data_IF_877705268177
#
_entry.id   IF_877705268177
#
_cell.length_a   1.000
_cell.length_b   1.000
_cell.length_c   1.000
_cell.angle_alpha   90.00
_cell.angle_beta   90.00
_cell.angle_gamma   90.00
#
_symmetry.space_group_name_H-M   'P 1'
#
loop_
_entity.id
_entity.type
_entity.pdbx_description
1 polymer ?
#
# COMPACT_ATOMS: atom_id res chain seq x y z
N UNK A 1 2.83 -9.39 -4.65
CA UNK A 1 3.21 -7.48 -5.18
C UNK A 1 3.25 -7.18 -3.62
N UNK A 2 2.51 -7.03 -2.72
CA UNK A 2 2.66 -5.87 -1.62
C UNK A 2 3.82 -5.77 -0.67
N UNK A 3 4.83 -7.32 -0.88
CA UNK A 3 5.61 -7.20 0.02
C UNK A 3 7.02 -5.95 -0.93
N UNK A 4 6.90 -5.90 -2.42
CA UNK A 4 7.87 -5.49 -3.18
C UNK A 4 7.84 -3.95 -3.08
N UNK A 5 6.20 -3.40 -3.62
CA UNK A 5 5.55 -2.31 -3.63
C UNK A 5 5.57 -1.51 -2.11
N UNK A 6 5.72 -2.33 -1.17
CA UNK A 6 5.68 -1.77 0.11
C UNK A 6 6.54 -0.83 0.89
N UNK A 7 6.58 0.30 1.03
CA UNK A 7 7.53 1.89 1.28
C UNK A 7 9.21 0.86 2.35
N UNK A 8 8.89 0.10 3.10
CA UNK A 8 9.33 -0.33 3.34
C UNK A 8 9.92 -2.03 3.41
N UNK A 9 9.17 -2.64 2.46
CA UNK A 9 8.76 -4.32 1.64
C UNK A 9 8.83 -5.02 3.31
N UNK A 10 7.52 -4.26 3.71
CA UNK A 10 7.44 -4.88 4.97
C UNK A 10 5.70 -5.70 4.54
N UNK A 11 5.29 -7.08 4.98
CA UNK A 11 4.15 -7.38 4.82
C UNK A 11 3.08 -6.18 6.01
N UNK A 12 3.67 -5.20 7.37
CA UNK A 12 2.86 -4.26 7.62
C UNK A 12 2.70 -3.34 6.92
N UNK A 13 3.12 -3.06 6.06
CA UNK A 13 2.84 -1.50 5.51
C UNK A 13 1.37 -0.94 4.09
N UNK A 14 1.30 -2.17 3.63
CA UNK A 14 0.22 -2.32 2.63
C UNK A 14 -1.06 -3.59 3.06
N UNK A 15 -0.27 -4.81 4.16
CA UNK A 15 -0.83 -5.58 4.66
C UNK A 15 -1.93 -6.66 3.36
N UNK A 16 -0.91 -6.76 2.12
CA UNK A 16 -1.18 -7.70 1.23
C UNK A 16 -1.65 -8.84 1.67
N UNK A 17 -0.96 -9.32 2.40
CA UNK A 17 -1.56 -10.91 3.03
C UNK A 17 -2.92 -10.77 3.58
N UNK A 18 -3.61 -9.79 4.14
CA UNK A 18 -4.82 -9.68 4.30
C UNK A 18 -5.72 -9.56 3.28
N UNK A 19 -5.19 -9.27 2.12
CA UNK A 19 -6.05 -8.96 0.82
C UNK A 19 -6.00 -10.34 0.32
N UNK A 20 -5.05 -11.10 0.34
CA UNK A 20 -4.36 -12.17 -0.38
C UNK A 20 -5.49 -13.24 0.49
N UNK A 21 -5.86 -13.00 1.46
CA UNK A 21 -7.15 -14.17 2.65
C UNK A 21 -8.41 -13.49 2.17
N UNK A 22 -8.62 -12.24 1.70
CA UNK A 22 -10.28 -12.27 1.16
C UNK A 22 -10.33 -12.14 -0.31
N UNK A 23 -9.36 -12.42 -0.96
CA UNK A 23 -9.73 -12.50 -2.48
C UNK A 23 -9.77 -14.15 -2.86
N UNK A 24 -11.17 -14.40 -3.19
CA UNK A 24 -11.31 -15.60 -3.98
C UNK A 24 -10.31 -16.03 -5.51
N UNK A 25 -9.85 -15.04 -6.08
CA UNK A 25 -9.44 -15.13 -7.43
C UNK A 25 -8.62 -13.78 -7.62
N UNK A 26 -7.68 -14.16 -8.37
CA UNK A 26 -6.10 -13.17 -8.44
C UNK A 26 -7.08 -11.56 -9.44
N UNK A 27 -7.04 -11.06 -8.89
CA UNK A 27 -7.78 -9.60 -9.35
C UNK A 27 -6.21 -9.24 -10.72
N UNK A 28 -6.71 -8.43 -11.58
CA UNK A 28 -5.39 -7.49 -12.53
C UNK A 28 -4.43 -7.05 -11.38
N UNK A 29 -3.45 -7.23 -11.57
CA UNK A 29 -1.86 -6.78 -10.74
C UNK A 29 -2.35 -5.33 -10.99
N UNK A 30 -2.45 -4.68 -11.66
CA UNK A 30 -2.84 -2.97 -11.60
C UNK A 30 -3.92 -3.26 -10.76
N UNK A 31 -5.07 -3.46 -10.40
CA UNK A 31 -6.18 -3.41 -9.10
C UNK A 31 -5.70 -3.48 -8.25
N UNK A 32 -4.33 -4.80 -8.03
CA UNK A 32 -4.05 -5.10 -6.74
C UNK A 32 -3.05 -3.84 -6.30
N UNK A 33 -2.55 -3.29 -7.35
CA UNK A 33 -1.30 -2.08 -6.64
C UNK A 33 -2.41 -0.83 -6.25
N UNK A 34 -3.37 -0.60 -6.77
CA UNK A 34 -4.22 0.23 -6.60
C UNK A 34 -4.92 0.22 -4.92
N UNK A 35 -5.21 -1.04 -4.61
CA UNK A 35 -5.34 -2.00 -3.26
C UNK A 35 -4.47 -1.67 -2.50
N UNK A 36 -3.14 -1.85 -3.00
CA UNK A 36 -2.21 -1.39 -1.96
C UNK A 36 -2.03 -0.38 -1.31
N UNK A 37 -1.45 0.35 -2.53
CA UNK A 37 -1.37 1.93 -2.18
C UNK A 37 -2.62 2.37 -1.57
N UNK A 38 -3.74 2.36 -1.78
CA UNK A 38 -5.03 2.96 -1.00
C UNK A 38 -4.76 2.36 0.65
N UNK A 39 -4.53 1.21 1.07
CA UNK A 39 -4.16 0.35 2.51
C UNK A 39 -3.57 1.02 2.67
N UNK A 40 -2.04 1.38 2.23
CA UNK A 40 -0.76 1.73 2.77
C UNK A 40 -0.68 3.43 2.85
N UNK A 41 -1.60 3.89 2.01
CA UNK A 41 -1.79 5.37 1.92
C UNK A 41 -2.77 5.73 3.56
N UNK A 42 -4.17 4.80 3.58
CA UNK A 42 -4.49 4.36 5.11
C UNK A 42 -3.51 4.57 6.01
N UNK A 43 -2.99 3.50 6.03
CA UNK A 43 -2.09 3.35 6.89
C UNK A 43 -0.87 4.14 7.27
N UNK A 44 -0.97 5.31 6.91
CA UNK A 44 -0.27 6.69 7.11
C UNK A 44 -0.78 7.45 8.24
N UNK A 45 -2.21 7.65 7.72
CA UNK A 45 -2.18 8.13 9.06
C UNK A 45 -2.82 7.37 9.90
N UNK A 46 -3.02 6.03 10.66
CA UNK A 46 -2.76 5.03 11.66
C UNK A 46 -2.04 5.02 12.35
N UNK A 47 -0.55 5.06 11.43
CA UNK A 47 1.13 5.19 11.83
C UNK A 47 0.85 6.27 12.60
N UNK A 48 0.71 7.74 11.99
CA UNK A 48 1.07 9.20 12.47
C UNK A 48 0.32 9.29 14.21
N UNK A 49 -1.31 8.33 14.18
CA UNK A 49 -1.83 8.58 15.37
C UNK A 49 -1.13 7.29 16.38
N UNK A 50 -0.63 6.68 16.15
CA UNK A 50 0.50 5.73 16.81
C UNK A 50 -0.16 4.36 17.47
N UNK A 51 -1.46 3.97 16.69
CA UNK A 51 -2.37 3.02 16.76
C UNK A 51 -1.74 1.75 16.84
N UNK A 52 -2.29 0.64 17.88
CA UNK A 52 -2.36 -0.58 17.03
C UNK A 52 -2.72 -1.17 15.90
N UNK A 53 -1.59 -1.71 14.82
CA UNK A 53 -2.20 -2.45 13.48
C UNK A 53 -2.86 -3.64 13.55
N UNK A 54 -2.87 -4.02 15.13
CA UNK A 54 -3.40 -5.76 15.18
C UNK A 54 -5.13 -4.82 15.53
N UNK A 55 -5.45 -3.83 16.00
CA UNK A 55 -6.62 -3.51 16.26
C UNK A 55 -7.07 -2.45 14.67
N UNK A 56 -6.74 -2.33 14.39
CA UNK A 56 -6.57 -1.20 12.90
C UNK A 56 -8.12 -1.36 12.38
N UNK A 57 -8.84 -2.10 12.16
CA UNK A 57 -10.20 -3.23 11.82
C UNK A 57 -11.24 -2.03 12.40
N UNK A 58 -11.29 -1.88 13.92
CA UNK A 58 -11.94 -0.88 14.48
C UNK A 58 -11.63 0.40 14.56
N UNK A 59 -10.92 0.63 13.45
CA UNK A 59 -10.28 2.29 13.36
C UNK A 59 -10.29 2.82 12.07
N UNK A 60 -11.24 2.42 11.87
CA UNK A 60 -11.84 3.13 10.17
C UNK A 60 -11.60 4.88 10.18
N UNK A 61 -12.37 5.21 8.97
CA UNK A 61 -11.98 6.77 9.13
C UNK A 61 -13.17 7.97 9.34
N UNK A 62 -14.19 6.75 9.31
CA UNK A 62 -15.19 7.30 10.35
C UNK A 62 -15.09 7.46 11.82
N UNK A 63 -14.61 6.66 12.07
CA UNK A 63 -14.69 6.55 13.62
C UNK A 63 -12.87 7.28 14.07
N UNK A 64 -12.19 7.44 12.93
CA UNK A 64 -10.52 8.22 13.11
C UNK A 64 -11.13 9.93 13.39
N UNK A 65 -12.02 10.75 12.47
CA UNK A 65 -12.64 11.49 11.86
C UNK A 65 -12.98 11.85 13.71
N UNK A 66 -13.88 11.00 13.86
CA UNK A 66 -14.92 11.37 15.01
C UNK A 66 -14.19 11.54 16.23
N UNK A 67 -13.28 10.80 16.72
CA UNK A 67 -12.31 10.85 17.66
C UNK A 67 -11.27 11.68 17.70
N UNK A 68 -11.13 12.47 16.66
CA UNK A 68 -10.31 13.62 16.95
C UNK A 68 -11.02 14.87 17.05
N UNK A 69 -12.48 15.10 16.73
CA UNK A 69 -12.92 16.27 16.87
C UNK A 69 -13.02 16.51 18.64
N UNK A 70 -13.53 15.95 19.34
CA UNK A 70 -13.52 15.75 21.38
C UNK A 70 -11.67 16.44 21.61
N UNK A 71 -10.90 16.22 20.72
CA UNK A 71 -9.72 16.55 20.88
C UNK A 71 -8.94 18.14 20.38
N UNK A 72 -9.99 18.97 19.79
CA UNK A 72 -10.28 19.97 18.83
C UNK A 72 -9.34 20.29 17.98
N UNK A 73 -9.04 18.84 17.19
CA UNK A 73 -8.84 18.52 15.52
C UNK A 73 -9.55 18.02 14.89
N UNK A 74 -10.62 18.94 14.48
CA UNK A 74 -11.78 18.52 13.52
C UNK A 74 -11.00 18.19 12.60
N UNK A 75 -10.41 17.06 12.24
CA UNK A 75 -10.15 16.43 10.44
C UNK A 75 -11.56 15.42 9.75
N UNK A 76 -12.24 16.20 9.02
CA UNK A 76 -13.28 14.94 8.51
C UNK A 76 -12.69 13.80 7.39
N UNK A 77 -13.56 12.72 6.94
CA UNK A 77 -12.61 11.49 6.37
C UNK A 77 -11.93 11.79 4.97
N UNK A 78 -12.73 12.67 4.25
CA UNK A 78 -11.79 13.16 3.12
C UNK A 78 -10.59 13.86 3.49
N UNK A 79 -10.38 14.56 4.41
CA UNK A 79 -9.46 14.93 4.77
C UNK A 79 -8.04 14.22 5.08
N UNK A 80 -8.84 13.24 6.03
CA UNK A 80 -7.72 12.36 6.52
C UNK A 80 -7.34 11.08 5.28
N UNK A 81 -7.91 10.73 4.10
CA UNK A 81 -8.00 9.96 2.59
C UNK A 81 -6.41 11.28 2.34
N UNK A 82 -6.67 12.61 1.70
CA UNK A 82 -5.77 13.44 1.94
C UNK A 82 -4.46 13.28 1.84
N UNK A 83 -4.39 13.31 3.60
CA UNK A 83 -3.37 13.32 4.42
C UNK A 83 -2.70 12.03 4.34
N UNK A 84 -3.22 11.18 4.38
CA UNK A 84 -2.42 9.59 4.28
C UNK A 84 -2.15 9.44 2.72
N UNK A 85 -2.68 10.15 1.95
CA UNK A 85 -1.85 9.78 0.38
C UNK A 85 -0.71 10.84 0.27
N UNK A 86 -0.53 11.98 0.86
CA UNK A 86 0.09 13.28 0.99
C UNK A 86 1.39 12.64 1.90
N UNK A 87 1.34 11.89 2.74
CA UNK A 87 2.29 11.28 3.76
C UNK A 87 3.10 9.96 3.01
N UNK A 88 2.24 9.34 1.96
CA UNK A 88 2.46 8.28 1.41
C UNK A 88 3.34 8.65 0.28
N UNK A 89 3.27 9.68 -0.34
CA UNK A 89 4.01 10.31 -1.32
C UNK A 89 5.28 11.17 -0.80
N UNK A 90 5.36 11.82 -0.13
CA UNK A 90 6.37 12.23 0.73
C UNK A 90 7.57 11.22 1.44
N UNK A 91 7.12 10.21 1.78
CA UNK A 91 7.91 8.48 2.37
C UNK A 91 8.19 8.29 0.96
N UNK A 92 7.35 8.33 0.20
CA UNK A 92 8.21 7.77 -1.29
C UNK A 92 8.99 8.57 -2.04
N UNK A 93 8.41 9.93 -2.37
CA UNK A 93 9.97 10.97 -2.45
C UNK A 93 10.88 11.09 -1.76
N UNK A 94 10.89 10.77 -0.30
CA UNK A 94 12.23 10.46 0.49
C UNK A 94 13.20 9.47 0.15
N UNK A 95 12.25 8.08 -0.23
CA UNK A 95 12.91 6.71 -0.46
C UNK A 95 13.70 6.86 -1.74
N UNK A 96 13.35 7.32 -3.00
CA UNK A 96 13.79 8.17 -3.73
C UNK A 96 15.00 8.40 -3.81
N UNK A 97 14.51 9.81 -3.15
CA UNK A 97 16.23 10.52 -2.68
C UNK A 97 17.08 9.46 -2.07
N UNK A 98 16.99 8.66 -1.14
CA UNK A 98 17.80 8.00 -0.57
C UNK A 98 18.41 7.10 -1.93
N UNK A 99 17.70 6.67 -2.90
CA UNK A 99 18.48 6.10 -4.09
C UNK A 99 17.89 4.62 -4.36
N UNK A 100 16.69 4.70 -3.58
CA UNK A 100 15.11 3.70 -4.20
C UNK A 100 15.45 4.05 -5.42
N UNK A 101 14.97 2.76 -6.49
CA UNK A 101 14.81 3.03 -7.69
C UNK A 101 13.54 1.75 -7.75
N UNK A 102 12.43 2.28 -7.90
CA UNK A 102 11.19 1.34 -8.09
C UNK A 102 11.03 0.95 -9.23
N UNK A 103 11.83 1.19 -10.35
CA UNK A 103 11.49 0.59 -11.72
C UNK A 103 12.48 -0.49 -11.79
N UNK A 104 13.74 -0.82 -11.05
CA UNK A 104 14.53 -2.07 -11.13
C UNK A 104 14.03 -3.03 -10.35
N UNK A 105 12.90 -3.04 -9.72
CA UNK A 105 12.57 -3.52 -8.69
C UNK A 105 11.99 -5.50 -9.37
N UNK A 106 12.05 -6.48 -8.51
CA UNK A 106 12.05 -7.58 -9.39
C UNK A 106 11.69 -8.43 -8.77
N UNK A 107 10.47 -9.51 -8.62
CA UNK A 107 9.87 -10.03 -8.06
C UNK A 107 11.09 -11.73 -8.14
N UNK A 108 10.83 -12.24 -6.76
CA UNK A 108 12.27 -13.34 -6.28
C UNK A 108 11.61 -14.75 -7.10
N UNK A 109 12.48 -15.27 -7.95
CA UNK A 109 12.25 -16.31 -8.83
C UNK A 109 11.66 -17.27 -8.37
N UNK A 110 11.93 -17.31 -6.89
CA UNK A 110 11.27 -19.01 -6.11
C UNK A 110 9.85 -18.66 -5.85
N UNK A 111 8.98 -17.50 -5.57
CA UNK A 111 7.82 -17.51 -5.56
C UNK A 111 7.02 -17.96 -7.00
N UNK A 112 7.72 -18.00 -8.11
CA UNK A 112 7.05 -18.41 -9.83
C UNK A 112 6.98 -20.58 -9.54
N UNK A 113 8.06 -20.67 -8.43
CA UNK A 113 8.38 -22.10 -9.09
C UNK A 113 7.45 -22.98 -8.00
N UNK A 114 6.63 -22.28 -6.74
CA UNK A 114 5.65 -22.93 -5.91
C UNK A 114 4.27 -22.77 -6.42
N UNK A 115 3.46 -23.58 -6.96
CA UNK A 115 2.15 -23.21 -6.39
C UNK A 115 1.49 -23.06 -5.56
N UNK A 116 0.42 -21.42 -5.45
CA UNK A 116 -0.75 -21.53 -4.78
C UNK A 116 -2.00 -22.07 -4.68
N UNK A 117 -3.08 -21.69 -3.82
CA UNK A 117 -4.11 -21.43 -3.98
C UNK A 117 -4.65 -21.07 -4.85
N UNK A 118 -3.65 -20.00 -5.91
CA UNK A 118 -4.65 -19.30 -7.07
C UNK A 118 -3.95 -19.57 -8.50
N UNK A 119 -3.16 -21.02 -8.34
CA UNK A 119 -2.26 -21.64 -9.72
C UNK A 119 -0.80 -21.28 -9.33
N UNK A 120 0.16 -21.36 -10.12
CA UNK A 120 1.46 -21.06 -10.42
C UNK A 120 1.21 -19.66 -10.82
N UNK A 121 2.50 -18.52 -10.28
CA UNK A 121 2.40 -17.33 -10.56
C UNK A 121 3.17 -17.29 -11.52
N UNK A 122 2.83 -16.71 -12.86
CA UNK A 122 3.67 -15.59 -13.63
C UNK A 122 4.32 -14.57 -13.84
N UNK A 123 5.51 -14.81 -13.85
CA UNK A 123 6.49 -13.55 -14.10
C UNK A 123 5.58 -12.21 -14.47
N UNK A 124 5.49 -12.34 -15.68
CA UNK A 124 4.45 -11.18 -16.32
C UNK A 124 3.34 -10.45 -15.47
N UNK A 125 2.74 -11.39 -14.36
CA UNK A 125 1.62 -10.60 -13.73
C UNK A 125 2.11 -9.37 -12.40
N UNK A 126 3.49 -10.06 -12.30
CA UNK A 126 4.59 -9.03 -11.26
C UNK A 126 5.06 -8.02 -12.26
N UNK A 127 5.62 -8.43 -13.41
CA UNK A 127 6.21 -6.80 -14.09
C UNK A 127 5.07 -6.14 -14.34
N UNK A 128 4.03 -6.67 -14.86
CA UNK A 128 2.85 -5.46 -15.16
C UNK A 128 2.80 -4.58 -13.66
N UNK A 129 2.34 -5.38 -12.53
CA UNK A 129 2.10 -4.28 -11.65
C UNK A 129 3.26 -3.78 -11.34
N UNK A 130 4.28 -4.08 -11.25
CA UNK A 130 5.56 -3.33 -10.89
C UNK A 130 5.53 -2.26 -11.78
N UNK A 131 5.04 -2.25 -13.21
CA UNK A 131 5.44 -1.15 -14.15
C UNK A 131 4.15 -0.16 -13.76
N UNK A 132 2.88 -0.56 -13.48
CA UNK A 132 1.89 0.20 -12.83
C UNK A 132 2.39 1.47 -11.83
N UNK A 133 2.92 0.48 -10.94
CA UNK A 133 3.64 1.11 -9.60
C UNK A 133 4.28 2.46 -10.20
N UNK A 134 5.37 1.78 -10.84
CA UNK A 134 6.28 2.56 -11.50
C UNK A 134 5.57 3.77 -12.26
N UNK A 135 4.67 3.84 -12.74
CA UNK A 135 4.16 4.94 -13.90
C UNK A 135 2.71 5.64 -12.84
N UNK A 136 2.23 5.05 -11.57
CA UNK A 136 1.50 5.78 -10.90
C UNK A 136 2.98 6.99 -10.26
N UNK A 137 3.74 6.26 -9.62
CA UNK A 137 4.92 7.09 -9.06
C UNK A 137 5.13 8.72 -9.70
N UNK A 138 5.09 8.26 -11.57
CA UNK A 138 5.63 9.14 -11.97
C UNK A 138 4.24 10.15 -12.46
N UNK A 139 2.99 9.64 -12.10
CA UNK A 139 1.65 10.60 -12.83
C UNK A 139 2.24 11.45 -11.28
N UNK A 140 2.57 11.28 -10.19
CA UNK A 140 2.88 11.96 -8.98
C UNK A 140 3.75 12.83 -8.47
N UNK A 141 4.95 12.77 -9.82
CA UNK A 141 5.71 13.28 -10.11
C UNK A 141 6.76 13.03 -8.80
N UNK A 142 7.03 11.99 -8.88
CA UNK A 142 8.10 11.53 -7.78
C UNK A 142 9.16 10.76 -8.11
N UNK A 143 9.32 10.28 -9.49
CA UNK A 143 10.26 9.76 -10.36
C UNK A 143 10.19 10.01 -11.58
#
# INVERSE_FOLDING_TARGET
LGFLVGGRHSHLDNAGYSLDQKIRELPPPEELVEKLIKEESWRMVLNSLVICLFARGIYDVETVSEALDPLGIPVPPEELHRLGRDIYKQRYSLKIQMGFDPTELKAPRRILEVPTPHGTLEEEYFERGLKHFSNTLREWDII
#
